data_IF_283279314811
#
_entry.id   IF_283279314811
#
_cell.length_a   1.000
_cell.length_b   1.000
_cell.length_c   1.000
_cell.angle_alpha   90.00
_cell.angle_beta   90.00
_cell.angle_gamma   90.00
#
_symmetry.space_group_name_H-M   'P 1'
#
loop_
_entity.id
_entity.type
_entity.pdbx_description
1 polymer ?
#
# COMPACT_ATOMS: atom_id res chain seq x y z
N UNK A 1 -11.04 -2.83 -20.35
CA UNK A 1 -10.69 -1.47 -19.57
C UNK A 1 -11.34 -0.04 -20.13
N UNK A 2 -11.10 0.75 -18.97
CA UNK A 2 -11.87 2.04 -19.01
C UNK A 2 -11.01 3.03 -19.17
N UNK A 3 -11.32 4.18 -20.31
CA UNK A 3 -10.83 5.10 -20.71
C UNK A 3 -10.66 6.39 -19.20
N UNK A 4 -10.02 7.34 -19.34
CA UNK A 4 -10.28 8.10 -18.29
C UNK A 4 -11.51 8.88 -18.42
N UNK A 5 -11.83 9.34 -19.34
CA UNK A 5 -12.95 9.92 -19.24
C UNK A 5 -13.96 9.51 -18.77
N UNK A 6 -14.37 7.46 -18.81
CA UNK A 6 -15.19 6.69 -18.37
C UNK A 6 -14.98 6.60 -17.35
N UNK A 7 -14.08 6.35 -16.82
CA UNK A 7 -14.01 6.58 -15.24
C UNK A 7 -14.64 7.65 -14.19
N UNK A 8 -14.32 9.01 -15.03
CA UNK A 8 -14.83 10.24 -14.41
C UNK A 8 -16.40 10.25 -14.38
N UNK A 9 -16.61 9.91 -15.52
CA UNK A 9 -18.58 10.31 -15.89
C UNK A 9 -19.16 8.44 -14.62
N UNK A 10 -18.64 7.82 -14.36
CA UNK A 10 -18.60 6.56 -13.30
C UNK A 10 -18.83 7.21 -11.93
N UNK A 11 -17.27 7.77 -11.84
CA UNK A 11 -17.57 8.62 -10.43
C UNK A 11 -18.52 9.29 -9.91
N UNK A 12 -18.45 10.28 -10.98
CA UNK A 12 -20.18 11.30 -10.89
C UNK A 12 -21.42 10.80 -10.86
N UNK A 13 -21.27 9.63 -10.94
CA UNK A 13 -22.79 8.77 -11.29
C UNK A 13 -22.79 8.29 -10.19
N UNK A 14 -21.56 7.65 -9.08
CA UNK A 14 -21.39 7.18 -7.73
C UNK A 14 -21.56 8.53 -7.01
N UNK A 15 -21.49 8.96 -7.06
CA UNK A 15 -21.68 10.54 -6.37
C UNK A 15 -23.08 10.52 -5.98
N UNK A 16 -23.54 10.31 -7.32
CA UNK A 16 -25.39 11.04 -7.20
C UNK A 16 -25.91 10.11 -6.40
N UNK A 17 -25.61 8.72 -6.58
CA UNK A 17 -26.19 7.33 -5.62
C UNK A 17 -26.04 7.67 -3.94
N UNK A 18 -24.94 8.46 -3.32
CA UNK A 18 -24.68 8.59 -1.97
C UNK A 18 -24.27 7.67 -1.26
N UNK A 19 -24.31 7.43 -0.23
CA UNK A 19 -23.92 5.97 0.58
C UNK A 19 -24.12 4.80 -0.07
N UNK A 20 -23.18 4.27 -0.37
CA UNK A 20 -22.92 2.62 -0.92
C UNK A 20 -22.35 1.57 0.19
N UNK A 21 -23.09 0.55 0.03
CA UNK A 21 -22.46 -0.99 0.99
C UNK A 21 -21.46 -1.19 0.82
N UNK A 22 -20.24 -1.55 1.49
CA UNK A 22 -18.86 -1.71 1.16
C UNK A 22 -19.21 -3.70 0.81
N UNK A 23 -19.09 -3.48 -0.24
CA UNK A 23 -18.66 -5.38 -1.04
C UNK A 23 -17.88 -6.10 -0.10
N UNK A 24 -16.80 -5.33 0.79
CA UNK A 24 -16.32 -6.76 1.33
C UNK A 24 -15.77 -6.12 3.00
N UNK A 25 -15.54 -6.82 3.72
CA UNK A 25 -15.26 -6.37 4.85
C UNK A 25 -13.58 -5.83 5.12
N UNK A 26 -13.50 -5.14 6.32
CA UNK A 26 -11.82 -4.37 6.33
C UNK A 26 -11.51 -3.14 5.65
N UNK A 27 -10.30 -3.22 5.33
CA UNK A 27 -9.72 -1.70 5.03
C UNK A 27 -10.06 -1.52 3.42
N UNK A 28 -9.91 -2.87 3.14
CA UNK A 28 -9.70 -2.99 1.38
C UNK A 28 -11.17 -2.69 1.02
N UNK A 29 -12.15 -2.93 1.24
CA UNK A 29 -13.50 -2.60 1.31
C UNK A 29 -13.84 -1.45 0.05
N UNK A 30 -13.22 -0.18 0.74
CA UNK A 30 -13.37 0.75 -0.28
C UNK A 30 -12.67 0.61 -1.46
N UNK A 31 -11.69 0.27 -1.67
CA UNK A 31 -10.72 0.03 -3.06
C UNK A 31 -11.97 -1.10 -3.83
N UNK A 32 -12.30 -2.10 -3.20
CA UNK A 32 -12.89 -3.24 -3.71
C UNK A 32 -14.68 -2.92 -4.03
N UNK A 33 -15.35 -2.04 -3.35
CA UNK A 33 -16.43 -1.45 -3.62
C UNK A 33 -16.44 -0.34 -4.72
N UNK A 34 -15.58 0.31 -4.91
CA UNK A 34 -15.30 1.77 -5.91
C UNK A 34 -14.60 0.76 -7.45
N UNK A 35 -13.95 -0.28 -7.16
CA UNK A 35 -14.21 -1.39 -8.60
C UNK A 35 -15.04 -1.53 -8.83
N UNK A 36 -16.08 -2.42 -8.17
CA UNK A 36 -17.02 -3.31 -8.62
C UNK A 36 -18.36 -2.04 -9.12
N UNK A 37 -17.84 -1.29 -8.46
CA UNK A 37 -19.39 -0.28 -8.73
C UNK A 37 -18.57 0.22 -9.87
N UNK A 38 -17.31 0.70 -10.72
CA UNK A 38 -16.89 0.90 -11.67
C UNK A 38 -17.08 -0.24 -13.36
N UNK A 39 -17.23 -1.84 -12.46
CA UNK A 39 -17.45 -2.77 -13.28
C UNK A 39 -15.76 -3.21 -13.11
N UNK A 40 -15.01 -2.91 -12.51
CA UNK A 40 -13.38 -3.33 -12.86
C UNK A 40 -13.28 -4.53 -12.06
N UNK A 41 -12.84 -5.66 -12.56
CA UNK A 41 -12.24 -6.97 -11.97
C UNK A 41 -11.09 -6.64 -11.47
N UNK A 42 -11.48 -7.04 -10.24
CA UNK A 42 -10.11 -7.29 -9.15
C UNK A 42 -8.85 -8.13 -10.13
N UNK A 43 -7.51 -7.66 -10.03
CA UNK A 43 -6.48 -8.52 -10.58
C UNK A 43 -4.99 -8.10 -9.60
N UNK A 44 -4.77 -9.00 -9.82
CA UNK A 44 -2.81 -9.04 -9.53
C UNK A 44 -1.75 -8.48 -10.13
N UNK A 45 -2.34 -7.46 -11.78
CA UNK A 45 -1.29 -7.43 -12.69
C UNK A 45 -0.62 -6.43 -12.09
N UNK A 46 0.32 -6.07 -12.11
CA UNK A 46 1.47 -4.73 -11.80
C UNK A 46 0.87 -3.60 -12.96
N UNK A 47 -0.24 -3.13 -13.03
CA UNK A 47 -0.40 -2.12 -14.45
C UNK A 47 -1.94 -1.31 -13.98
N UNK A 48 -2.35 -0.26 -14.40
CA UNK A 48 -3.26 0.53 -14.52
C UNK A 48 -4.69 -0.07 -14.25
N UNK A 49 -5.85 0.75 -13.66
CA UNK A 49 -7.34 0.12 -13.34
C UNK A 49 -7.94 0.50 -14.76
N UNK A 50 -7.41 1.19 -14.99
CA UNK A 50 -7.99 1.79 -16.46
C UNK A 50 -7.38 1.58 -17.70
N UNK A 51 -7.16 2.14 -19.23
CA UNK A 51 -6.41 1.82 -20.06
C UNK A 51 -4.52 2.79 -19.76
N UNK A 52 -5.05 4.06 -19.22
CA UNK A 52 -4.02 4.73 -18.68
C UNK A 52 -3.72 5.08 -17.35
N UNK A 53 -4.72 4.73 -16.53
CA UNK A 53 -5.18 6.07 -15.64
C UNK A 53 -5.20 4.70 -14.34
N UNK A 54 -4.64 4.79 -12.95
CA UNK A 54 -4.60 3.94 -11.87
C UNK A 54 -5.87 4.91 -10.94
N UNK A 55 -6.78 3.95 -10.46
CA UNK A 55 -7.64 4.41 -9.42
C UNK A 55 -7.01 4.08 -8.07
N UNK A 56 -7.63 5.16 -7.38
CA UNK A 56 -7.15 4.64 -5.69
C UNK A 56 -8.53 5.56 -4.60
N UNK A 57 -8.67 4.71 -3.75
CA UNK A 57 -9.64 4.91 -3.31
C UNK A 57 -9.27 5.64 -1.95
N UNK A 58 -9.88 6.14 -1.18
CA UNK A 58 -9.56 6.91 0.51
C UNK A 58 -10.79 7.53 1.36
N UNK A 59 -10.86 7.37 2.24
CA UNK A 59 -12.13 7.78 3.67
C UNK A 59 -11.57 9.26 3.05
N UNK A 60 -12.61 9.91 3.50
CA UNK A 60 -12.40 11.29 3.99
C UNK A 60 -11.86 11.82 5.06
N UNK A 61 -11.05 12.55 5.28
CA UNK A 61 -10.42 12.83 6.91
C UNK A 61 -9.61 11.69 7.14
N UNK A 62 -8.85 10.72 6.65
CA UNK A 62 -8.13 9.48 7.08
C UNK A 62 -6.73 10.41 6.86
N UNK A 63 -5.96 10.20 8.46
CA UNK A 63 -4.54 10.56 8.44
C UNK A 63 -3.77 9.14 7.95
N UNK A 64 -4.05 8.27 7.61
CA UNK A 64 -3.60 7.39 7.00
C UNK A 64 -2.99 7.59 5.25
N UNK A 65 -1.51 7.12 5.66
CA UNK A 65 -1.09 7.22 3.85
C UNK A 65 -1.47 6.84 2.59
N UNK A 66 -1.81 7.35 1.60
CA UNK A 66 -2.30 6.87 0.59
C UNK A 66 -1.05 5.83 0.31
N UNK A 67 -1.06 4.22 -0.26
CA UNK A 67 -0.31 3.82 -1.17
C UNK A 67 -0.54 3.43 -2.52
N UNK A 68 0.49 4.02 -2.99
CA UNK A 68 0.73 4.66 -4.75
C UNK A 68 0.90 2.95 -5.27
N UNK A 69 1.95 1.96 -4.76
CA UNK A 69 1.83 0.63 -5.12
C UNK A 69 3.33 0.48 -3.90
N UNK A 70 3.13 -1.93 -4.72
CA UNK A 70 3.87 -2.57 -3.80
C UNK A 70 5.18 -2.80 -4.30
N UNK A 71 5.81 -3.02 -3.94
CA UNK A 71 7.37 -3.53 -4.97
C UNK A 71 8.33 -3.92 -3.69
N UNK A 72 8.45 -5.82 -4.01
CA UNK A 72 9.54 -6.28 -3.46
C UNK A 72 11.00 -5.79 -3.52
N UNK A 73 11.76 -5.96 -2.44
CA UNK A 73 13.38 -5.29 -2.41
C UNK A 73 13.95 -6.49 -3.40
N UNK A 74 15.21 -5.99 -4.16
CA UNK A 74 15.67 -7.56 -4.56
C UNK A 74 17.22 -7.17 -3.78
N UNK A 75 17.61 -8.94 -3.46
CA UNK A 75 17.25 -10.12 -4.01
C UNK A 75 16.14 -10.13 -3.25
N UNK A 76 14.98 -11.71 -4.04
CA UNK A 76 14.05 -12.45 -3.92
C UNK A 76 14.32 -12.78 -2.13
N UNK A 77 13.47 -12.73 -1.55
CA UNK A 77 13.37 -13.07 -0.14
C UNK A 77 13.83 -12.27 1.30
N UNK A 78 14.70 -10.94 0.48
CA UNK A 78 14.69 -9.80 1.81
C UNK A 78 13.67 -9.04 2.74
N UNK A 79 12.47 -9.42 2.34
CA UNK A 79 11.31 -8.77 3.17
C UNK A 79 11.24 -10.07 4.42
N UNK A 80 11.66 -11.35 3.80
CA UNK A 80 11.55 -12.57 5.20
C UNK A 80 12.61 -12.54 5.85
N UNK A 81 14.15 -11.90 5.30
CA UNK A 81 14.98 -11.55 5.87
C UNK A 81 14.84 -10.93 7.28
N UNK A 82 14.26 -9.30 6.56
CA UNK A 82 13.81 -8.53 7.76
C UNK A 82 13.17 -9.31 8.61
N UNK A 83 12.16 -9.82 8.26
CA UNK A 83 10.98 -10.01 9.03
C UNK A 83 11.42 -11.50 10.32
N UNK A 84 12.36 -12.33 10.05
CA UNK A 84 13.18 -12.92 10.79
C UNK A 84 14.14 -12.32 11.66
N UNK A 85 14.91 -11.45 11.36
CA UNK A 85 15.63 -10.59 12.73
C UNK A 85 15.07 -9.43 13.27
N UNK A 86 14.30 -8.89 12.57
CA UNK A 86 13.39 -7.34 13.32
C UNK A 86 12.28 -7.54 13.65
N UNK A 87 11.35 -8.90 13.46
CA UNK A 87 9.77 -8.85 13.50
C UNK A 87 9.64 -9.11 15.44
N UNK A 88 8.45 -8.57 15.69
CA UNK A 88 8.40 -8.67 17.21
C UNK A 88 6.99 -9.65 16.98
N UNK A 89 6.58 -10.53 18.23
CA UNK A 89 5.54 -11.10 18.62
C UNK A 89 4.29 -10.20 18.35
N UNK A 90 3.36 -10.66 17.51
CA UNK A 90 2.01 -10.27 16.76
C UNK A 90 1.06 -11.37 17.44
N UNK A 91 -0.16 -10.97 16.66
CA UNK A 91 -1.42 -12.03 17.36
C UNK A 91 -0.92 -13.63 16.70
N UNK A 92 -1.54 -13.97 17.70
CA UNK A 92 -1.52 -15.87 17.10
C UNK A 92 0.36 -16.47 17.01
N UNK A 93 0.91 -15.96 17.95
CA UNK A 93 2.36 -16.29 17.55
C UNK A 93 2.86 -15.96 16.21
N UNK A 94 2.41 -15.45 15.40
CA UNK A 94 2.85 -14.73 14.31
C UNK A 94 4.03 -13.99 14.44
N UNK A 95 5.17 -13.59 13.58
CA UNK A 95 5.82 -12.36 13.50
C UNK A 95 5.31 -11.31 12.70
N UNK A 96 5.21 -10.16 13.40
CA UNK A 96 4.98 -8.60 12.78
C UNK A 96 6.08 -8.05 12.37
N UNK A 97 6.50 -7.24 11.25
CA UNK A 97 6.97 -6.20 11.06
C UNK A 97 6.45 -5.24 10.09
N UNK A 98 5.78 -4.43 11.26
CA UNK A 98 5.16 -3.22 10.51
C UNK A 98 6.19 -2.01 11.10
N UNK A 99 6.51 -1.08 10.01
CA UNK A 99 7.15 0.48 9.94
C UNK A 99 7.53 1.34 8.86
N UNK A 100 6.68 2.26 9.69
CA UNK A 100 6.93 3.46 8.27
C UNK A 100 8.45 3.87 8.65
N UNK A 101 9.15 4.17 7.42
CA UNK A 101 10.98 5.12 7.12
C UNK A 101 10.34 5.54 5.95
N UNK A 102 11.66 6.64 5.93
CA UNK A 102 11.54 7.67 5.32
C UNK A 102 12.80 7.99 5.21
N UNK A 103 13.75 8.89 4.00
CA UNK A 103 14.97 9.24 3.96
C UNK A 103 15.06 10.86 4.53
N UNK A 104 14.61 11.14 5.33
CA UNK A 104 15.44 11.95 6.71
C UNK A 104 16.20 11.53 8.02
N UNK A 105 15.45 10.75 8.58
CA UNK A 105 15.46 10.23 9.59
C UNK A 105 15.54 9.12 9.61
N UNK A 106 16.05 8.25 10.84
CA UNK A 106 16.39 6.60 10.90
C UNK A 106 15.01 7.01 11.63
N UNK A 107 14.12 5.85 11.90
CA UNK A 107 13.04 5.57 12.71
C UNK A 107 12.98 5.18 14.17
N UNK A 108 12.46 4.58 14.85
CA UNK A 108 12.69 3.71 16.12
C UNK A 108 11.84 2.66 15.75
N UNK A 109 12.84 1.12 16.05
CA UNK A 109 12.24 0.10 15.92
C UNK A 109 12.40 -0.67 17.09
N UNK A 110 11.69 -1.06 18.20
CA UNK A 110 11.52 -2.09 19.18
C UNK A 110 12.13 -1.45 20.46
N UNK A 111 12.15 0.32 20.56
CA UNK A 111 13.26 1.08 21.40
C UNK A 111 14.38 1.12 20.73
N UNK A 112 14.71 0.75 19.60
CA UNK A 112 16.53 1.12 19.21
C UNK A 112 16.06 1.99 18.06
N UNK A 113 17.42 2.51 17.55
CA UNK A 113 17.67 2.99 16.22
C UNK A 113 16.80 1.92 15.14
N UNK A 114 15.93 2.26 14.12
CA UNK A 114 15.45 1.54 13.41
C UNK A 114 16.28 1.50 11.75
N UNK A 115 15.49 1.62 10.68
CA UNK A 115 15.63 1.93 9.72
C UNK A 115 15.79 3.16 8.84
N UNK A 116 15.97 3.07 8.07
CA UNK A 116 16.14 4.60 7.05
C UNK A 116 15.98 4.44 5.48
N UNK A 117 15.45 4.89 4.56
CA UNK A 117 15.58 4.88 3.17
C UNK A 117 16.98 6.03 2.71
N UNK A 118 18.07 5.29 1.83
CA UNK A 118 18.99 5.62 1.17
C UNK A 118 18.77 5.93 -0.15
N UNK A 119 19.02 6.85 -0.82
CA UNK A 119 18.92 7.09 -2.58
C UNK A 119 20.15 7.00 -2.88
N UNK A 120 20.50 6.19 -3.88
CA UNK A 120 22.22 6.40 -4.23
C UNK A 120 21.90 5.20 -5.52
N UNK A 121 22.13 5.78 -6.31
CA UNK A 121 23.18 5.65 -7.83
C UNK A 121 21.37 4.88 -8.65
N UNK A 122 20.62 5.85 -8.32
CA UNK A 122 19.03 5.62 -9.21
C UNK A 122 18.25 5.02 -8.25
N UNK A 123 18.73 3.82 -7.09
CA UNK A 123 18.39 3.06 -5.95
C UNK A 123 17.65 3.46 -5.08
N UNK A 124 16.80 2.71 -4.26
CA UNK A 124 16.17 3.05 -3.25
C UNK A 124 16.95 2.08 -2.24
N UNK A 125 17.40 2.16 -1.03
CA UNK A 125 17.95 0.77 -0.60
C UNK A 125 17.39 1.28 1.22
N UNK A 126 17.31 0.30 1.81
CA UNK A 126 16.73 0.13 3.09
C UNK A 126 17.89 0.36 3.66
N UNK A 127 18.55 1.28 4.72
CA UNK A 127 19.57 1.34 5.67
C UNK A 127 19.36 1.05 7.13
N UNK A 128 20.34 0.13 7.91
CA UNK A 128 20.12 -0.17 9.53
C UNK A 128 21.00 -0.17 9.96
N UNK A 129 20.97 0.47 10.83
CA UNK A 129 22.76 0.59 12.05
C UNK A 129 22.20 -0.94 13.05
N UNK A 130 21.56 -1.69 12.75
CA UNK A 130 21.80 -2.90 13.77
C UNK A 130 21.75 -3.94 12.75
N UNK A 131 22.99 -4.67 13.26
CA UNK A 131 23.53 -5.81 12.61
C UNK A 131 22.77 -6.71 12.13
N UNK A 132 22.80 -7.08 10.83
CA UNK A 132 21.40 -8.21 10.16
C UNK A 132 22.82 -9.49 10.95
#
# INVERSE_FOLDING_TARGET
>A
MKTFDELVEGIKELKKRGFIKTHRSGNTGIGKTLEDELGIEENNFPGPDGITTELKSARKNSKSMLTLFTKSPDPHGINSKLLKNFGYPGENGKLHLHSTINALEFNTLKGKTGFKIEIKDGQINIASKLKI
#
